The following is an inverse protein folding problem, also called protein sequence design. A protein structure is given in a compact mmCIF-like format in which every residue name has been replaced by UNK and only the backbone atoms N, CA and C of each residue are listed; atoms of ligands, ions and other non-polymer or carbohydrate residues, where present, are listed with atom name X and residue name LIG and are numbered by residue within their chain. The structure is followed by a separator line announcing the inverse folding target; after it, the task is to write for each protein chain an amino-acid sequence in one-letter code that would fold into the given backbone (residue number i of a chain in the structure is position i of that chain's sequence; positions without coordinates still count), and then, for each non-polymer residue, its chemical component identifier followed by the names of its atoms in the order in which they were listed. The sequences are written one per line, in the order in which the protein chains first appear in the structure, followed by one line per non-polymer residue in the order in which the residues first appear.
data_IF_602657914484
#
_entry.id   IF_602657914484
#
_cell.length_a   1.000
_cell.length_b   1.000
_cell.length_c   1.000
_cell.angle_alpha   90.00
_cell.angle_beta   90.00
_cell.angle_gamma   90.00
#
_symmetry.space_group_name_H-M   'P 1'
#
loop_
_entity.id
_entity.type
_entity.pdbx_description
1 polymer ?
#
# COMPACT_ATOMS: atom_id res chain seq x y z
N UNK A 1 -33.64 3.93 18.23
CA UNK A 1 -34.20 2.91 18.57
C UNK A 1 -35.39 2.33 18.60
N UNK A 2 -35.76 3.24 19.69
CA UNK A 2 -37.58 3.41 20.17
C UNK A 2 -38.41 3.61 19.13
N UNK A 3 -38.05 4.35 18.19
CA UNK A 3 -38.79 4.97 17.30
C UNK A 3 -38.71 4.38 16.30
N UNK A 4 -38.19 2.89 15.98
CA UNK A 4 -37.88 2.46 15.10
C UNK A 4 -37.03 3.36 13.77
N UNK A 5 -36.40 4.27 13.99
CA UNK A 5 -35.68 5.31 12.78
C UNK A 5 -34.38 4.40 12.51
N UNK A 6 -33.74 4.15 13.31
CA UNK A 6 -32.39 3.09 13.63
C UNK A 6 -32.56 1.85 13.48
N UNK A 7 -32.23 0.66 12.65
CA UNK A 7 -32.63 -0.53 12.76
C UNK A 7 -31.05 -0.66 13.20
N UNK A 8 -30.50 -1.56 14.32
CA UNK A 8 -29.29 -2.20 14.40
C UNK A 8 -29.26 -3.42 13.88
N UNK A 9 -28.34 -3.75 12.83
CA UNK A 9 -27.42 -4.91 12.13
C UNK A 9 -26.37 -5.67 12.82
N UNK A 10 -26.29 -7.02 12.55
CA UNK A 10 -24.87 -7.37 13.25
C UNK A 10 -24.24 -7.35 12.05
N UNK A 11 -22.74 -7.00 11.71
CA UNK A 11 -22.17 -7.27 10.83
C UNK A 11 -20.90 -8.16 10.56
N UNK A 12 -20.54 -8.66 9.81
CA UNK A 12 -19.66 -10.07 9.57
C UNK A 12 -18.41 -10.16 10.43
N UNK A 13 -18.03 -8.98 11.28
CA UNK A 13 -17.11 -8.99 12.41
C UNK A 13 -18.07 -8.94 13.76
N UNK A 14 -18.89 -9.41 13.80
CA UNK A 14 -20.04 -9.30 15.37
C UNK A 14 -20.14 -8.26 15.86
N UNK A 15 -19.96 -6.69 15.19
CA UNK A 15 -19.96 -5.44 16.04
C UNK A 15 -21.59 -5.28 15.37
N UNK A 16 -22.17 -4.75 16.55
CA UNK A 16 -23.57 -3.87 15.88
C UNK A 16 -23.17 -2.81 15.22
N UNK A 17 -24.14 -2.89 14.29
CA UNK A 17 -24.15 -1.82 13.37
C UNK A 17 -25.52 -1.09 13.22
N UNK A 18 -25.35 0.02 12.88
CA UNK A 18 -26.65 1.27 13.26
C UNK A 18 -26.81 1.85 11.47
N UNK A 19 -28.05 0.98 10.71
CA UNK A 19 -28.56 1.44 9.81
C UNK A 19 -30.12 2.32 9.76
N UNK A 20 -29.92 3.49 9.18
CA UNK A 20 -30.91 4.38 8.94
C UNK A 20 -31.33 4.99 7.45
N UNK A 21 -32.63 5.07 6.98
CA UNK A 21 -33.32 4.77 5.90
C UNK A 21 -32.48 5.79 5.47
N UNK A 22 -32.68 6.26 4.14
CA UNK A 22 -32.05 7.25 3.42
C UNK A 22 -32.42 8.76 3.57
N UNK A 23 -34.06 8.41 3.65
CA UNK A 23 -35.10 9.50 3.81
C UNK A 23 -34.91 9.98 5.17
N UNK A 24 -34.91 8.91 6.29
CA UNK A 24 -34.75 9.76 7.38
C UNK A 24 -33.54 10.05 7.78
N UNK A 25 -32.09 9.89 6.68
CA UNK A 25 -30.89 10.35 6.96
C UNK A 25 -30.72 11.81 6.72
N UNK A 26 -31.50 11.81 5.50
CA UNK A 26 -31.51 12.76 4.65
C UNK A 26 -32.31 14.16 6.09
N UNK A 27 -33.60 13.76 6.28
CA UNK A 27 -34.45 14.17 7.12
C UNK A 27 -33.52 15.11 8.40
N UNK A 28 -32.63 13.56 8.82
CA UNK A 28 -32.00 14.43 10.14
C UNK A 28 -30.87 15.19 9.98
N UNK A 29 -30.36 15.20 8.95
CA UNK A 29 -29.33 16.12 8.06
C UNK A 29 -29.19 17.54 8.27
N UNK A 30 -30.41 17.96 7.54
CA UNK A 30 -31.40 19.02 7.46
C UNK A 30 -31.76 19.42 8.71
N UNK A 31 -32.07 18.56 9.43
CA UNK A 31 -32.16 18.97 11.22
C UNK A 31 -30.70 20.13 11.63
N UNK A 32 -30.34 18.53 11.85
CA UNK A 32 -28.59 18.47 12.31
C UNK A 32 -27.98 20.08 11.75
N UNK A 33 -28.17 20.65 10.44
CA UNK A 33 -27.71 21.55 9.84
C UNK A 33 -28.22 22.80 10.27
N UNK A 34 -29.57 22.68 10.57
CA UNK A 34 -30.23 24.34 11.31
C UNK A 34 -30.24 24.20 12.79
N UNK A 35 -29.11 23.06 13.35
CA UNK A 35 -28.82 23.41 14.91
C UNK A 35 -27.47 24.29 15.05
N UNK A 36 -26.94 24.69 14.12
CA UNK A 36 -25.82 25.32 14.33
C UNK A 36 -24.52 24.89 14.86
N UNK A 37 -24.29 25.80 16.40
CA UNK A 37 -23.48 25.11 17.21
C UNK A 37 -23.16 23.58 17.57
N UNK A 38 -24.29 23.07 17.40
CA UNK A 38 -24.79 21.80 17.94
C UNK A 38 -24.08 20.87 17.08
N UNK A 39 -24.63 21.45 15.63
CA UNK A 39 -24.36 20.42 14.37
C UNK A 39 -23.01 20.66 14.61
N UNK A 40 -22.02 21.58 14.36
CA UNK A 40 -20.66 21.34 15.11
C UNK A 40 -20.11 20.83 16.00
N UNK A 41 -20.82 20.60 17.40
CA UNK A 41 -20.53 19.69 18.30
C UNK A 41 -20.59 18.15 17.78
N UNK A 42 -21.59 18.03 17.30
CA UNK A 42 -21.87 16.79 17.22
C UNK A 42 -20.98 16.13 15.78
N UNK A 43 -20.57 17.22 15.05
CA UNK A 43 -19.42 16.58 13.86
C UNK A 43 -18.29 16.58 14.36
N UNK A 44 -17.78 16.98 15.03
CA UNK A 44 -16.73 17.22 16.14
C UNK A 44 -16.31 15.99 16.40
N UNK A 45 -17.27 15.26 17.26
CA UNK A 45 -17.23 13.88 18.25
C UNK A 45 -17.59 13.13 17.53
N UNK A 46 -18.01 13.10 16.51
CA UNK A 46 -17.93 12.19 14.57
C UNK A 46 -16.66 11.96 14.57
N UNK A 47 -16.31 12.96 14.03
CA UNK A 47 -14.80 12.79 13.32
C UNK A 47 -13.91 12.55 14.69
N UNK A 48 -13.90 13.55 15.49
CA UNK A 48 -12.90 12.53 17.18
C UNK A 48 -12.85 10.95 16.80
N UNK A 49 -14.20 10.27 17.20
CA UNK A 49 -13.91 8.41 17.46
C UNK A 49 -13.91 8.13 16.25
N UNK A 50 -13.43 8.78 14.69
CA UNK A 50 -13.57 7.85 13.72
C UNK A 50 -11.70 8.03 13.67
N UNK A 51 -11.54 9.47 13.42
CA UNK A 51 -10.04 9.53 14.02
C UNK A 51 -9.53 8.49 14.65
N UNK A 52 -10.03 8.16 15.95
CA UNK A 52 -9.56 7.25 17.18
C UNK A 52 -9.56 5.60 16.64
N UNK A 53 -10.67 5.36 15.93
CA UNK A 53 -10.83 4.07 15.36
C UNK A 53 -9.96 3.93 14.09
N UNK A 54 -8.95 4.74 13.36
CA UNK A 54 -8.62 4.92 12.56
C UNK A 54 -6.88 4.60 13.05
N UNK A 55 -6.71 5.50 14.40
CA UNK A 55 -5.45 5.72 15.68
C UNK A 55 -5.42 3.87 15.49
N UNK A 56 -6.22 3.61 16.57
CA UNK A 56 -6.28 2.32 16.70
C UNK A 56 -6.12 1.18 16.09
N UNK A 57 -6.23 1.06 14.68
CA UNK A 57 -5.66 0.32 14.00
C UNK A 57 -4.58 -0.11 13.09
N UNK A 58 -4.04 1.03 13.28
CA UNK A 58 -2.60 1.01 12.98
C UNK A 58 -1.65 0.40 13.61
N UNK A 59 -1.74 -0.51 14.79
CA UNK A 59 -0.82 -1.71 15.17
C UNK A 59 -1.52 -2.80 14.71
N UNK A 60 -2.36 -2.86 14.62
CA UNK A 60 -3.62 -4.29 13.84
C UNK A 60 -3.20 -4.12 12.64
N UNK A 61 -2.72 -2.98 11.77
CA UNK A 61 -2.82 -3.04 10.19
C UNK A 61 -1.38 -3.64 10.01
N UNK A 62 -0.44 -3.36 11.54
CA UNK A 62 1.05 -4.01 10.70
C UNK A 62 1.38 -5.23 11.51
N UNK A 63 0.28 -5.97 11.93
CA UNK A 63 0.67 -7.31 12.85
C UNK A 63 -0.09 -8.20 12.19
N UNK A 64 -0.84 -9.68 13.08
CA UNK A 64 -1.65 -10.46 12.63
C UNK A 64 -3.01 -10.19 12.28
N UNK A 65 -3.61 -9.14 12.96
CA UNK A 65 -5.30 -9.28 12.79
C UNK A 65 -5.18 -8.20 11.35
N UNK A 66 -4.27 -7.87 10.80
CA UNK A 66 -3.90 -7.25 9.43
C UNK A 66 -5.47 -7.57 8.13
N UNK A 67 -5.78 -8.65 8.09
CA UNK A 67 -6.57 -8.49 7.27
C UNK A 67 -8.27 -8.85 7.81
N UNK A 68 -8.49 -8.95 9.18
CA UNK A 68 -9.62 -8.34 9.84
C UNK A 68 -10.08 -6.79 9.82
N UNK A 69 -8.77 -6.52 10.23
CA UNK A 69 -9.18 -4.89 10.42
C UNK A 69 -8.85 -4.07 9.01
N UNK A 70 -8.67 -4.36 7.95
CA UNK A 70 -8.35 -4.15 6.52
C UNK A 70 -10.30 -4.29 6.38
N UNK A 71 -10.79 -5.66 6.59
CA UNK A 71 -12.33 -5.98 6.30
C UNK A 71 -13.53 -4.83 6.98
N UNK A 72 -13.16 -4.28 8.38
CA UNK A 72 -13.51 -3.70 8.96
C UNK A 72 -13.69 -2.03 8.88
N UNK A 73 -12.07 -1.87 8.46
CA UNK A 73 -12.10 -0.46 7.86
C UNK A 73 -12.89 0.11 6.52
N UNK A 74 -13.11 -1.22 5.72
CA UNK A 74 -13.47 -1.28 4.23
C UNK A 74 -15.34 -1.15 4.96
N UNK A 75 -16.20 -1.85 5.50
CA UNK A 75 -17.37 -1.51 6.03
C UNK A 75 -17.35 -0.25 6.44
N UNK A 76 -16.34 0.49 7.45
CA UNK A 76 -16.44 2.20 7.32
C UNK A 76 -16.11 3.31 7.09
N UNK A 77 -15.92 3.16 5.44
CA UNK A 77 -14.79 3.25 4.48
C UNK A 77 -15.88 4.97 4.55
N UNK A 78 -17.00 4.47 4.46
CA UNK A 78 -18.27 5.85 4.08
C UNK A 78 -18.04 7.13 4.94
N UNK A 79 -18.10 6.42 6.35
CA UNK A 79 -18.22 7.26 7.16
C UNK A 79 -16.26 8.30 7.72
N UNK A 80 -15.28 7.53 7.43
CA UNK A 80 -14.09 8.19 7.28
C UNK A 80 -14.10 9.39 5.99
N UNK A 81 -14.65 8.74 4.61
CA UNK A 81 -15.33 9.82 3.58
C UNK A 81 -16.06 10.71 4.61
N UNK A 82 -16.74 10.81 5.17
CA UNK A 82 -18.11 12.02 5.71
C UNK A 82 -16.75 12.69 6.69
N UNK A 83 -16.30 12.51 7.59
CA UNK A 83 -15.12 13.01 8.21
C UNK A 83 -14.38 14.12 7.81
N UNK A 84 -13.91 13.11 6.63
CA UNK A 84 -12.89 13.76 5.66
C UNK A 84 -12.89 15.25 4.76
N UNK A 85 -14.76 15.16 4.56
CA UNK A 85 -15.56 15.97 3.64
C UNK A 85 -15.59 17.12 5.21
N UNK A 86 -15.92 16.98 6.25
CA UNK A 86 -16.05 17.45 6.87
C UNK A 86 -15.11 18.63 7.64
N UNK A 87 -14.06 17.95 7.83
CA UNK A 87 -12.31 18.45 8.54
C UNK A 87 -11.99 19.52 7.25
N UNK A 88 -12.16 19.27 5.74
CA UNK A 88 -11.50 20.31 4.84
C UNK A 88 -12.95 21.29 4.94
N UNK A 89 -13.97 21.19 5.27
CA UNK A 89 -14.83 21.92 5.60
C UNK A 89 -14.61 22.89 6.48
N UNK A 90 -14.51 22.36 7.32
CA UNK A 90 -14.59 22.91 8.75
C UNK A 90 -12.96 23.99 8.88
N UNK A 91 -12.25 23.57 7.84
CA UNK A 91 -10.41 23.81 8.38
C UNK A 91 -10.28 23.65 9.59
N UNK A 92 -9.90 22.16 10.07
CA UNK A 92 -9.67 21.23 11.15
C UNK A 92 -8.35 20.64 11.01
N UNK A 93 -7.38 21.28 10.76
CA UNK A 93 -6.29 20.84 9.68
C UNK A 93 -5.85 19.86 10.96
N UNK A 94 -5.89 20.27 12.34
CA UNK A 94 -5.02 19.43 12.90
C UNK A 94 -5.73 17.88 13.32
N UNK A 95 -7.09 17.68 13.11
CA UNK A 95 -7.64 16.18 13.27
C UNK A 95 -7.45 15.55 11.75
N UNK A 96 -7.49 16.38 10.62
CA UNK A 96 -7.33 16.58 9.17
C UNK A 96 -6.11 15.43 8.76
N UNK A 97 -5.09 15.94 9.42
CA UNK A 97 -3.66 15.66 9.48
C UNK A 97 -3.70 14.36 9.98
N UNK A 98 -4.45 14.22 11.36
CA UNK A 98 -4.76 13.04 11.90
C UNK A 98 -5.04 11.66 11.07
N UNK A 99 -5.94 12.13 11.12
CA UNK A 99 -6.80 11.03 10.49
C UNK A 99 -6.46 10.96 9.09
N UNK A 100 -5.78 11.37 7.88
CA UNK A 100 -5.18 11.50 6.95
C UNK A 100 -3.92 10.42 6.90
N UNK A 101 -3.34 10.58 8.35
CA UNK A 101 -2.07 9.69 8.20
C UNK A 101 -2.26 8.62 9.00
N UNK A 102 -3.38 8.19 9.86
CA UNK A 102 -3.73 6.88 10.20
C UNK A 102 -4.53 5.84 9.18
N UNK A 103 -5.10 6.86 8.38
CA UNK A 103 -5.68 5.82 7.10
C UNK A 103 -4.74 5.42 5.83
N UNK A 104 -3.46 5.95 6.07
CA UNK A 104 -3.07 5.52 4.78
C UNK A 104 -2.45 4.54 4.60
N UNK A 105 -2.46 3.39 5.91
CA UNK A 105 -1.65 1.80 6.00
C UNK A 105 -3.09 1.35 4.98
N UNK A 106 -4.15 1.66 5.98
CA UNK A 106 -5.91 0.93 5.19
C UNK A 106 -5.47 1.24 3.85
N UNK A 107 -5.63 2.70 3.43
CA UNK A 107 -5.29 3.13 1.68
C UNK A 107 -4.78 2.27 0.84
N UNK A 108 -3.66 1.77 1.41
CA UNK A 108 -2.59 0.67 0.80
C UNK A 108 -3.13 -0.73 0.70
N UNK A 109 -3.34 -1.12 1.66
CA UNK A 109 -3.30 -2.85 1.94
C UNK A 109 -5.42 -2.74 0.88
N UNK A 110 -6.00 -1.97 1.23
CA UNK A 110 -7.22 -1.54 0.69
C UNK A 110 -7.76 -1.20 -0.87
N UNK A 111 -6.33 -1.20 -1.39
CA UNK A 111 -6.29 -0.73 -2.91
C UNK A 111 -7.14 0.81 -3.30
N UNK A 112 -7.34 1.69 -2.13
CA UNK A 112 -7.81 3.02 -2.35
C UNK A 112 -6.51 3.70 -2.29
N UNK A 113 -5.75 3.54 -3.04
CA UNK A 113 -4.11 4.28 -3.14
C UNK A 113 -4.37 5.96 -3.31
N UNK A 114 -5.09 5.86 -4.65
CA UNK A 114 -5.49 7.03 -5.56
C UNK A 114 -6.28 8.15 -4.66
N UNK A 115 -7.37 7.30 -3.99
CA UNK A 115 -8.32 8.32 -3.17
C UNK A 115 -7.40 8.92 -2.14
N UNK A 116 -6.77 8.24 -0.96
CA UNK A 116 -5.82 8.79 -0.08
C UNK A 116 -5.05 9.72 -0.49
N UNK A 117 -4.22 9.33 -1.15
CA UNK A 117 -3.26 10.23 -1.90
C UNK A 117 -3.78 11.86 -2.07
N UNK A 118 -5.00 11.96 -2.81
CA UNK A 118 -6.06 13.32 -2.99
C UNK A 118 -6.46 13.75 -1.62
N UNK A 119 -6.46 12.81 -0.58
CA UNK A 119 -7.38 13.15 0.48
C UNK A 119 -5.57 13.68 1.26
N UNK A 120 -5.38 13.28 1.32
CA UNK A 120 -3.62 14.28 2.10
C UNK A 120 -3.34 15.14 1.29
N UNK A 121 -3.42 15.37 0.27
CA UNK A 121 -2.85 16.04 -0.83
C UNK A 121 -3.70 17.61 0.09
N UNK A 122 -5.36 17.04 -0.09
CA UNK A 122 -6.04 18.37 0.49
C UNK A 122 -5.97 18.59 1.82
N UNK A 123 -5.51 17.83 2.67
CA UNK A 123 -5.50 18.21 4.38
C UNK A 123 -3.95 19.06 4.20
N UNK A 124 -3.07 18.91 3.98
CA UNK A 124 -1.84 19.10 3.20
C UNK A 124 -1.76 20.79 3.21
N UNK A 125 -2.77 21.06 2.13
CA UNK A 125 -2.83 22.44 1.64
C UNK A 125 -3.71 22.99 2.64
N UNK A 126 -4.82 22.44 3.61
CA UNK A 126 -5.12 23.32 4.30
C UNK A 126 -3.98 24.67 5.29
N UNK A 127 -4.45 25.70 5.50
CA UNK A 127 -4.00 26.72 5.51
C UNK A 127 -3.46 26.44 7.31
N UNK A 128 -4.32 25.55 8.29
CA UNK A 128 -3.62 25.27 9.36
C UNK A 128 -2.98 24.26 9.55
N UNK A 129 -2.52 23.87 8.34
CA UNK A 129 -1.43 22.46 8.21
C UNK A 129 -0.32 22.62 8.10
N UNK A 130 -0.22 24.15 7.72
CA UNK A 130 1.38 24.81 7.09
C UNK A 130 2.31 24.74 7.99
N UNK A 131 2.18 24.49 9.52
CA UNK A 131 3.30 24.59 10.27
C UNK A 131 4.25 23.15 10.34
N UNK A 132 5.25 23.31 11.13
CA UNK A 132 6.38 22.33 11.04
C UNK A 132 6.03 21.66 11.81
N UNK A 133 5.09 20.79 12.57
CA UNK A 133 4.84 19.61 13.16
C UNK A 133 4.65 18.41 13.07
N UNK A 134 4.60 17.60 14.20
CA UNK A 134 5.13 16.26 13.84
C UNK A 134 3.49 15.42 13.18
N UNK A 135 2.30 16.07 13.48
CA UNK A 135 1.18 16.15 12.58
C UNK A 135 1.62 16.21 10.85
N UNK A 136 2.23 17.25 10.46
CA UNK A 136 2.39 17.77 9.32
C UNK A 136 3.44 16.55 8.66
N UNK A 137 4.57 16.21 9.55
CA UNK A 137 5.58 15.38 9.28
C UNK A 137 5.78 14.26 8.84
N UNK A 138 4.44 13.57 10.21
CA UNK A 138 3.58 11.90 9.21
C UNK A 138 2.38 11.67 8.43
N UNK A 139 1.36 13.34 8.12
CA UNK A 139 0.73 13.16 6.69
C UNK A 139 1.58 13.00 5.52
N UNK A 140 2.95 13.85 5.53
CA UNK A 140 3.68 13.98 4.60
C UNK A 140 4.64 12.68 4.37
N UNK A 141 4.86 11.85 5.42
CA UNK A 141 5.34 10.60 5.30
C UNK A 141 4.32 9.76 3.96
N UNK A 142 2.83 9.98 5.18
CA UNK A 142 1.88 9.12 4.45
C UNK A 142 1.35 9.22 2.90
N UNK A 143 1.54 10.64 2.94
CA UNK A 143 1.30 11.09 1.12
C UNK A 143 2.13 10.76 0.49
N UNK A 144 3.63 10.85 0.90
CA UNK A 144 4.67 10.62 0.10
C UNK A 144 4.53 8.78 -0.23
N UNK A 145 4.39 7.84 0.78
CA UNK A 145 4.61 6.19 0.34
C UNK A 145 2.98 6.29 -0.68
N UNK A 146 2.01 6.93 -0.35
CA UNK A 146 0.66 6.68 -1.60
C UNK A 146 1.33 7.02 -2.78
N UNK A 147 2.02 8.39 -3.15
CA UNK A 147 3.00 8.86 -4.50
C UNK A 147 3.53 7.76 -4.88
N UNK A 148 4.60 7.58 -3.98
CA UNK A 148 5.08 5.73 -4.67
C UNK A 148 4.62 4.47 -5.63
N UNK A 149 3.11 4.42 -5.03
CA UNK A 149 2.31 3.61 -5.09
C UNK A 149 2.11 4.01 -6.72
N UNK A 150 1.23 5.25 -6.87
CA UNK A 150 0.68 5.88 -8.20
C UNK A 150 1.69 6.24 -9.30
N UNK A 151 3.15 5.77 -9.09
CA UNK A 151 4.61 6.53 -9.72
C UNK A 151 4.84 8.03 -9.69
N UNK A 152 4.66 8.97 -8.83
CA UNK A 152 4.71 9.89 -9.04
C UNK A 152 6.00 10.33 -8.04
N UNK A 153 7.31 9.91 -8.40
CA UNK A 153 8.30 10.03 -7.38
C UNK A 153 9.29 11.09 -7.35
N UNK A 154 8.50 12.51 -8.27
CA UNK A 154 8.98 13.73 -7.88
C UNK A 154 8.54 14.40 -6.72
N UNK A 155 7.08 13.75 -6.46
CA UNK A 155 6.24 14.53 -5.25
C UNK A 155 6.52 13.66 -3.87
N UNK A 156 6.74 12.51 -4.28
CA UNK A 156 7.36 11.28 -3.17
C UNK A 156 9.03 11.85 -2.37
N UNK A 157 9.60 12.47 -3.29
CA UNK A 157 10.76 12.87 -2.96
C UNK A 157 10.94 14.10 -2.27
N UNK A 158 10.11 15.23 -2.82
CA UNK A 158 9.35 16.40 -1.97
C UNK A 158 8.94 16.45 -0.63
N UNK A 159 7.80 15.45 -0.90
CA UNK A 159 6.92 15.15 0.51
C UNK A 159 7.96 14.58 1.47
N UNK A 160 9.47 13.54 1.36
CA UNK A 160 10.17 13.05 2.51
C UNK A 160 11.33 13.67 2.79
N UNK A 161 11.72 15.08 1.34
CA UNK A 161 12.71 15.65 2.18
C UNK A 161 12.34 16.86 2.99
N UNK A 162 10.80 17.34 2.89
CA UNK A 162 9.95 17.81 3.96
C UNK A 162 9.74 17.43 5.56
N UNK A 163 9.56 16.27 5.46
CA UNK A 163 9.11 15.10 6.36
C UNK A 163 10.74 15.30 7.53
N UNK A 164 11.80 14.63 6.33
CA UNK A 164 13.30 14.91 7.11
C UNK A 164 13.20 15.89 7.90
N UNK A 165 13.24 17.59 7.33
CA UNK A 165 13.55 18.90 7.41
C UNK A 165 12.47 19.11 9.07
N UNK A 166 11.40 18.57 9.40
CA UNK A 166 10.20 18.49 10.14
C UNK A 166 10.97 17.93 11.02
N UNK A 167 11.26 16.75 10.96
CA UNK A 167 11.92 15.95 12.24
C UNK A 167 13.04 16.37 13.08
N UNK A 168 14.05 16.72 11.81
CA UNK A 168 15.62 17.03 12.19
C UNK A 168 15.20 18.10 13.19
N UNK A 169 14.57 18.99 12.74
CA UNK A 169 13.92 20.37 13.60
C UNK A 169 13.14 19.79 14.91
N UNK A 170 12.74 18.91 15.07
CA UNK A 170 11.92 19.00 16.51
C UNK A 170 13.03 17.54 17.08
N UNK A 171 13.83 17.43 16.72
CA UNK A 171 14.80 16.45 17.42
C UNK A 171 13.72 15.29 17.55
N UNK A 172 13.13 14.41 16.52
CA UNK A 172 12.09 13.46 16.74
C UNK A 172 13.07 11.89 16.24
N UNK A 173 13.78 11.09 16.73
CA UNK A 173 14.56 10.17 16.21
C UNK A 173 13.75 9.14 15.72
N UNK A 174 12.94 8.57 15.86
CA UNK A 174 11.78 7.55 14.89
C UNK A 174 11.43 8.55 13.67
N UNK A 175 11.07 9.77 14.18
CA UNK A 175 10.69 9.74 12.75
C UNK A 175 11.70 10.54 11.85
N UNK A 176 12.64 10.71 12.13
CA UNK A 176 13.95 11.23 11.37
C UNK A 176 14.63 9.33 10.67
N UNK A 177 14.27 8.59 11.19
CA UNK A 177 14.40 7.02 10.81
C UNK A 177 13.30 7.30 9.64
N UNK A 178 12.21 7.30 9.77
CA UNK A 178 11.09 6.80 8.84
C UNK A 178 10.99 7.92 7.77
N UNK A 179 11.36 8.87 8.34
CA UNK A 179 11.32 9.74 6.85
C UNK A 179 12.80 9.81 6.03
N UNK A 180 13.89 9.61 6.80
CA UNK A 180 14.70 8.99 6.36
C UNK A 180 14.85 7.65 5.14
N UNK A 181 14.09 6.65 5.32
CA UNK A 181 13.98 5.44 4.62
C UNK A 181 13.01 5.96 3.65
N UNK A 182 11.60 6.90 3.73
CA UNK A 182 11.05 7.49 2.56
C UNK A 182 11.89 7.85 1.84
N UNK A 183 12.70 8.77 1.80
CA UNK A 183 13.41 9.61 1.33
C UNK A 183 14.53 8.41 0.50
N UNK A 184 15.12 7.49 0.82
CA UNK A 184 16.07 6.89 0.49
C UNK A 184 14.97 5.87 -0.82
N UNK A 185 13.88 5.63 -0.68
CA UNK A 185 12.61 4.85 -1.35
C UNK A 185 12.67 5.62 -2.59
N UNK A 186 12.08 6.82 -2.34
CA UNK A 186 11.71 7.78 -3.51
C UNK A 186 13.00 8.36 -4.55
N UNK A 187 14.44 8.27 -3.90
CA UNK A 187 15.74 8.32 -4.83
C UNK A 187 15.72 7.37 -5.16
N UNK A 188 15.47 5.69 -5.02
CA UNK A 188 15.37 4.85 -5.64
C UNK A 188 15.17 4.87 -7.07
N UNK A 189 13.49 5.24 -6.78
CA UNK A 189 13.00 5.53 -7.94
C UNK A 189 12.88 6.57 -9.16
N UNK A 190 13.85 7.56 -8.10
CA UNK A 190 14.52 8.50 -9.67
C UNK A 190 15.66 7.93 -9.74
N UNK A 191 16.31 6.96 -9.77
CA UNK A 191 17.58 6.61 -9.49
C UNK A 191 18.87 7.71 -9.12
N UNK A 192 18.65 7.73 -8.17
CA UNK A 192 19.73 8.81 -7.35
C UNK A 192 20.27 7.52 -5.88
N UNK A 193 20.93 6.79 -6.70
CA UNK A 193 21.64 5.57 -5.94
C UNK A 193 21.92 5.75 -4.93
N UNK A 194 23.33 6.70 -4.68
CA UNK A 194 24.00 6.78 -3.94
C UNK A 194 23.60 7.87 -2.89
N UNK A 195 22.66 8.98 -2.98
CA UNK A 195 21.68 9.45 -2.00
C UNK A 195 21.05 8.63 -1.55
N UNK A 196 20.14 7.82 -2.23
CA UNK A 196 19.47 6.35 -1.61
C UNK A 196 20.23 5.34 -0.57
N UNK A 197 21.49 5.32 -1.06
CA UNK A 197 22.27 4.45 0.03
C UNK A 197 22.65 5.02 1.64
N UNK A 198 22.72 6.07 0.84
CA UNK A 198 23.60 7.05 2.48
C UNK A 198 22.18 7.30 3.06
N UNK A 199 20.59 7.50 3.10
CA UNK A 199 20.02 7.85 3.60
C UNK A 199 18.94 6.27 4.20
N UNK A 200 18.81 5.29 3.37
CA UNK A 200 18.59 4.19 3.41
C UNK A 200 19.66 3.48 4.85
N UNK A 201 20.80 3.88 4.84
CA UNK A 201 22.00 3.16 5.72
C UNK A 201 21.87 4.44 7.23
N UNK A 202 21.80 5.42 7.05
CA UNK A 202 22.05 6.01 8.22
C UNK A 202 19.97 6.07 8.61
N UNK A 203 19.11 5.47 7.98
CA UNK A 203 18.00 5.16 8.36
C UNK A 203 17.97 3.30 9.36
N UNK A 204 18.16 2.98 8.83
CA UNK A 204 18.40 1.16 9.14
C UNK A 204 19.22 1.36 10.81
N UNK A 205 20.55 2.17 10.47
CA UNK A 205 21.24 2.24 11.91
C UNK A 205 20.40 2.97 12.87
N UNK A 206 19.63 3.97 12.68
CA UNK A 206 18.66 4.93 13.71
C UNK A 206 17.67 3.74 14.20
N UNK A 207 16.62 3.05 13.24
CA UNK A 207 15.85 1.96 13.22
C UNK A 207 16.69 0.63 14.12
N UNK A 208 17.62 0.45 14.06
CA UNK A 208 18.02 -0.92 14.94
C UNK A 208 18.44 0.12 16.62
N UNK A 209 18.86 0.88 16.55
CA UNK A 209 18.97 1.74 17.74
C UNK A 209 17.43 1.58 18.29
N UNK A 210 16.86 2.10 18.16
CA UNK A 210 15.66 2.32 18.52
C UNK A 210 14.87 1.06 18.29
N UNK A 211 15.44 -0.24 18.10
CA UNK A 211 14.93 -1.65 18.06
C UNK A 211 13.19 -1.08 17.08
N UNK A 212 13.33 -0.95 16.67
CA UNK A 212 11.82 -0.78 15.30
C UNK A 212 12.63 -2.06 14.30
N UNK A 213 12.44 -2.75 14.57
CA UNK A 213 11.74 -3.97 13.83
C UNK A 213 11.54 -3.85 12.23
N UNK A 214 10.25 -3.29 12.11
CA UNK A 214 10.03 -2.71 11.00
C UNK A 214 10.00 -2.07 9.76
N UNK A 215 10.73 -0.95 10.54
CA UNK A 215 11.81 0.01 9.73
C UNK A 215 12.90 -0.51 9.93
N UNK A 216 13.69 -1.21 10.17
CA UNK A 216 14.73 -2.15 10.09
C UNK A 216 14.81 -2.46 8.82
N UNK A 217 13.77 -3.43 8.39
CA UNK A 217 12.85 -4.32 7.50
C UNK A 217 12.77 -3.88 6.24
N UNK A 218 12.03 -2.55 6.40
CA UNK A 218 11.88 -1.92 5.20
C UNK A 218 13.04 -0.78 4.53
N UNK A 219 14.14 -0.51 5.60
CA UNK A 219 15.23 0.02 5.04
C UNK A 219 16.39 -1.57 4.96
N UNK A 220 16.58 -2.59 5.16
CA UNK A 220 16.87 -3.42 4.22
C UNK A 220 16.43 -4.13 3.06
N UNK A 221 15.10 -4.07 3.10
CA UNK A 221 14.06 -4.49 1.35
C UNK A 221 14.52 -3.23 0.95
N UNK A 222 14.55 -1.47 1.18
CA UNK A 222 15.40 -0.72 0.19
C UNK A 222 16.71 -1.01 -0.32
N UNK A 223 17.93 -1.30 0.65
CA UNK A 223 18.96 -1.34 0.57
C UNK A 223 19.26 -2.97 -0.14
N UNK A 224 18.49 -3.88 -0.42
CA UNK A 224 18.40 -4.99 -1.39
C UNK A 224 17.96 -4.74 -2.65
N UNK A 225 16.79 -3.44 -2.99
CA UNK A 225 16.82 -3.35 -3.98
C UNK A 225 17.45 -2.81 -4.54
N UNK A 226 18.35 -1.71 -3.87
CA UNK A 226 19.62 -0.49 -4.33
C UNK A 226 20.43 -1.70 -4.94
N UNK A 227 20.72 -2.79 -4.54
CA UNK A 227 21.95 -3.93 -5.05
C UNK A 227 21.48 -4.51 -5.81
N UNK A 228 19.93 -5.18 -6.12
CA UNK A 228 19.36 -5.63 -7.19
C UNK A 228 19.25 -4.63 -8.48
N UNK A 229 19.27 -3.58 -7.74
CA UNK A 229 19.51 -2.60 -9.20
C UNK A 229 20.83 -2.40 -10.02
N UNK A 230 21.75 -2.54 -8.94
CA UNK A 230 23.00 -2.49 -9.03
C UNK A 230 23.27 -3.82 -9.79
N UNK A 231 22.57 -5.04 -10.18
CA UNK A 231 23.01 -6.17 -10.84
C UNK A 231 23.98 -6.88 -9.51
N UNK A 232 23.75 -6.90 -8.22
CA UNK A 232 24.87 -7.15 -7.07
C UNK A 232 23.69 -8.20 -6.41
N UNK A 233 23.85 -9.39 -6.78
CA UNK A 233 22.92 -10.52 -6.27
C UNK A 233 22.97 -11.10 -4.97
N UNK A 234 24.69 -11.24 -4.51
CA UNK A 234 25.68 -11.60 -3.55
C UNK A 234 24.88 -11.11 -2.45
N UNK A 235 24.94 -9.14 -2.65
CA UNK A 235 24.43 -8.75 -1.67
C UNK A 235 23.43 -8.49 -1.22
N UNK A 236 22.04 -8.76 -2.41
CA UNK A 236 20.45 -8.02 -2.42
C UNK A 236 20.00 -9.60 -1.63
N UNK A 237 20.11 -10.92 -1.95
CA UNK A 237 19.71 -11.86 -1.47
C UNK A 237 19.54 -11.60 0.20
N UNK A 238 20.98 -11.50 1.24
CA UNK A 238 21.13 -11.47 2.70
C UNK A 238 20.27 -10.34 3.35
N UNK A 239 20.06 -9.44 2.63
CA UNK A 239 19.41 -8.14 2.91
C UNK A 239 18.02 -8.23 2.93
N UNK A 240 17.17 -9.37 1.51
CA UNK A 240 16.06 -9.53 1.33
C UNK A 240 16.08 -10.73 2.84
N UNK A 241 16.58 -11.56 2.48
CA UNK A 241 16.42 -12.45 3.92
C UNK A 241 16.09 -12.26 5.03
N UNK A 242 17.35 -11.39 5.72
CA UNK A 242 16.96 -10.81 6.68
C UNK A 242 15.49 -9.65 7.30
N UNK A 243 15.02 -8.92 6.11
CA UNK A 243 14.02 -8.00 5.80
C UNK A 243 12.76 -9.07 6.15
N UNK A 244 12.89 -10.27 5.29
CA UNK A 244 11.65 -11.28 5.31
C UNK A 244 11.55 -11.89 6.48
N UNK A 245 13.39 -12.18 7.85
CA UNK A 245 12.87 -12.47 8.29
C UNK A 245 12.12 -11.80 9.78
N UNK A 246 12.67 -10.79 9.68
CA UNK A 246 12.17 -9.50 10.56
C UNK A 246 10.69 -9.23 10.44
N UNK A 247 10.05 -9.43 9.12
CA UNK A 247 8.58 -9.48 9.04
C UNK A 247 8.18 -10.63 9.34
N UNK A 248 8.75 -11.76 9.26
CA UNK A 248 8.07 -12.86 9.44
C UNK A 248 7.34 -12.92 11.60
N UNK A 249 9.05 -12.38 12.11
CA UNK A 249 8.93 -12.32 13.47
C UNK A 249 8.06 -11.19 13.87
N UNK A 250 7.40 -10.15 13.15
CA UNK A 250 6.64 -9.54 13.70
C UNK A 250 4.86 -9.69 13.37
N UNK A 251 5.19 -11.07 12.35
CA UNK A 251 3.37 -11.65 11.95
C UNK A 251 2.72 -10.29 10.73
N UNK A 252 3.92 -9.67 10.27
CA UNK A 252 3.27 -8.72 9.47
C UNK A 252 2.95 -9.57 8.32
N UNK A 253 1.59 -10.05 7.66
CA UNK A 253 1.11 -11.00 6.54
C UNK A 253 1.37 -9.93 5.38
N UNK A 254 1.28 -9.27 5.17
CA UNK A 254 1.52 -8.13 3.73
C UNK A 254 3.17 -8.14 3.29
N UNK A 255 3.77 -7.32 4.45
CA UNK A 255 5.57 -7.49 4.59
C UNK A 255 5.50 -9.02 3.80
N UNK A 256 4.97 -9.53 4.73
CA UNK A 256 5.66 -11.21 4.45
C UNK A 256 5.45 -11.72 3.20
N UNK A 257 4.32 -11.42 2.61
CA UNK A 257 3.88 -12.15 1.24
C UNK A 257 4.46 -10.88 -0.27
N UNK A 258 4.79 -9.21 0.51
CA UNK A 258 5.58 -8.86 -0.90
C UNK A 258 7.23 -9.40 -0.46
N UNK A 259 7.75 -9.35 0.57
CA UNK A 259 9.35 -9.83 0.84
C UNK A 259 9.31 -11.19 0.08
N UNK A 260 8.73 -12.08 0.15
CA UNK A 260 8.11 -13.30 -0.83
C UNK A 260 8.52 -13.58 -2.13
N UNK A 261 7.74 -12.50 -3.01
CA UNK A 261 7.34 -12.08 -4.18
C UNK A 261 9.05 -11.30 -4.67
N UNK A 262 10.15 -10.73 -4.02
CA UNK A 262 10.32 -10.32 -4.10
C UNK A 262 12.24 -10.56 -4.00
N UNK A 263 12.10 -11.50 -3.20
CA UNK A 263 13.28 -12.80 -3.25
C UNK A 263 13.04 -13.80 -4.20
N UNK A 264 11.70 -13.94 -4.85
CA UNK A 264 11.32 -14.53 -6.19
C UNK A 264 12.06 -13.99 -7.19
N UNK A 265 12.46 -12.65 -7.44
CA UNK A 265 13.31 -12.05 -8.27
C UNK A 265 14.38 -12.68 -7.83
N UNK A 266 15.45 -12.71 -7.27
CA UNK A 266 16.78 -13.13 -6.85
C UNK A 266 16.78 -14.35 -7.45
N UNK A 267 15.79 -15.49 -6.65
CA UNK A 267 15.62 -16.95 -6.73
C UNK A 267 16.02 -16.80 -9.10
N UNK A 268 14.83 -16.63 -9.02
CA UNK A 268 14.76 -16.28 -11.24
C UNK A 268 16.45 -15.85 -11.35
N UNK A 269 16.81 -14.62 -11.32
CA UNK A 269 17.75 -14.31 -11.54
C UNK A 269 19.00 -15.24 -11.32
N UNK A 270 19.10 -16.40 -10.22
CA UNK A 270 20.18 -17.12 -9.58
C UNK A 270 19.51 -19.02 -10.60
N UNK A 271 18.05 -18.59 -11.71
CA UNK A 271 18.26 -19.67 -11.84
C UNK A 271 16.91 -21.09 -11.34
N UNK A 272 17.07 -20.46 -9.86
CA UNK A 272 16.21 -21.25 -8.71
C UNK A 272 14.93 -21.47 -9.33
N UNK A 273 14.39 -21.73 -10.18
CA UNK A 273 12.74 -21.52 -10.53
C UNK A 273 11.73 -22.42 -9.68
N UNK A 274 11.96 -23.11 -9.17
CA UNK A 274 11.22 -23.94 -8.17
C UNK A 274 11.12 -23.35 -7.04
N UNK A 275 12.41 -22.33 -6.56
CA UNK A 275 12.03 -21.96 -5.64
C UNK A 275 11.60 -20.44 -5.92
N UNK A 276 11.63 -20.13 -6.46
CA UNK A 276 10.54 -18.88 -7.19
C UNK A 276 9.72 -19.26 -7.28
N UNK A 277 8.66 -20.12 -8.16
CA UNK A 277 7.03 -20.65 -7.80
C UNK A 277 6.86 -20.71 -6.67
N UNK A 278 7.62 -21.70 -5.83
CA UNK A 278 7.00 -21.84 -4.34
C UNK A 278 6.63 -20.45 -3.72
N UNK A 279 7.69 -19.24 -4.27
CA UNK A 279 7.65 -18.06 -3.11
C UNK A 279 6.46 -17.22 -3.95
N UNK A 280 6.37 -17.22 -4.70
CA UNK A 280 5.22 -16.59 -5.79
C UNK A 280 3.58 -17.21 -5.44
N UNK A 281 3.55 -18.74 -5.40
CA UNK A 281 2.50 -19.38 -4.36
C UNK A 281 1.85 -18.64 -3.22
N UNK A 282 3.23 -18.59 -2.18
CA UNK A 282 3.23 -18.23 -1.02
C UNK A 282 2.45 -16.82 -1.16
N UNK A 283 3.28 -16.06 -1.57
CA UNK A 283 3.19 -14.28 -1.75
C UNK A 283 1.23 -14.20 -2.46
N UNK A 284 1.16 -14.85 -3.15
CA UNK A 284 -0.13 -14.98 -3.72
C UNK A 284 -1.38 -15.06 -2.82
N UNK A 285 -0.98 -16.39 -2.24
CA UNK A 285 -2.24 -16.88 -1.42
C UNK A 285 -2.38 -16.00 -0.39
N UNK A 286 -1.28 -15.09 0.52
CA UNK A 286 -1.34 -14.37 1.61
C UNK A 286 -2.18 -13.13 1.25
N UNK A 287 -2.00 -12.31 -0.09
CA UNK A 287 -2.32 -11.39 -1.23
C UNK A 287 -3.68 -11.60 -0.92
N UNK A 288 -3.71 -12.46 -1.54
CA UNK A 288 -6.51 -13.61 -1.59
C UNK A 288 -6.21 -13.15 -0.04
N UNK A 289 -5.99 -13.52 1.21
CA UNK A 289 -6.10 -13.17 2.83
C UNK A 289 -6.66 -12.48 3.12
N UNK A 290 -5.88 -11.31 2.13
CA UNK A 290 -5.24 -9.65 2.64
C UNK A 290 -6.56 -9.19 1.89
N UNK A 291 -7.16 -9.48 0.65
CA UNK A 291 -8.32 -8.58 -0.18
C UNK A 291 -7.00 -7.91 -0.89
N UNK A 292 -5.92 -8.30 -1.24
CA UNK A 292 -5.26 -7.39 -2.08
C UNK A 292 -4.71 -7.51 -2.91
N UNK A 293 -5.94 -6.49 -4.23
CA UNK A 293 -6.12 -6.65 -5.90
C UNK A 293 -4.45 -6.05 -6.05
N UNK A 294 -3.69 -5.19 -5.35
CA UNK A 294 -2.28 -4.54 -6.00
C UNK A 294 -1.25 -5.62 -5.61
N UNK A 295 -1.73 -6.33 -4.92
CA UNK A 295 -0.20 -7.42 -3.98
C UNK A 295 -1.06 -8.83 -5.10
N UNK A 296 -1.68 -9.29 -5.25
CA UNK A 296 -2.67 -10.15 -6.49
C UNK A 296 -2.22 -9.48 -7.72
N UNK A 297 -2.32 -8.57 -8.18
CA UNK A 297 -1.74 -7.69 -9.45
C UNK A 297 0.02 -8.41 -10.10
N UNK A 298 0.58 -7.92 -8.86
CA UNK A 298 2.23 -8.16 -8.42
C UNK A 298 2.40 -9.73 -8.21
N UNK A 299 2.06 -10.49 -8.14
CA UNK A 299 1.91 -11.65 -7.98
C UNK A 299 1.69 -12.69 -9.52
N UNK A 300 0.61 -12.30 -9.63
CA UNK A 300 0.53 -12.59 -11.01
C UNK A 300 1.48 -11.85 -12.44
N UNK A 301 1.95 -10.85 -12.56
CA UNK A 301 3.12 -10.45 -13.02
C UNK A 301 4.48 -11.35 -12.54
N UNK A 302 4.44 -11.50 -11.57
CA UNK A 302 5.49 -12.15 -11.22
C UNK A 302 5.55 -14.06 -11.65
N UNK A 303 4.35 -14.51 -11.59
CA UNK A 303 4.06 -15.68 -12.81
C UNK A 303 4.12 -15.82 -13.94
N UNK A 304 3.94 -14.20 -14.47
CA UNK A 304 4.43 -14.04 -16.06
C UNK A 304 6.01 -14.53 -15.75
N UNK A 305 6.55 -13.48 -15.49
CA UNK A 305 8.16 -13.20 -16.12
C UNK A 305 8.35 -14.46 -15.76
N UNK A 306 8.09 -15.14 -14.00
CA UNK A 306 8.85 -16.73 -14.17
C UNK A 306 8.13 -17.59 -15.47
N UNK A 307 7.28 -17.43 -15.87
CA UNK A 307 6.65 -18.38 -16.93
C UNK A 307 7.58 -18.03 -18.52
N UNK A 308 7.84 -16.84 -18.78
CA UNK A 308 8.93 -16.29 -19.75
C UNK A 308 10.12 -16.99 -19.42
N UNK A 309 10.78 -17.21 -18.36
CA UNK A 309 12.10 -17.75 -18.14
C UNK A 309 12.14 -19.31 -18.17
N UNK A 310 11.11 -19.86 -18.09
CA UNK A 310 10.76 -21.17 -18.47
C UNK A 310 10.79 -21.55 -19.74
N UNK A 311 10.30 -20.68 -20.81
CA UNK A 311 10.04 -20.63 -21.81
C UNK A 311 8.52 -20.90 -22.43
N UNK A 312 7.80 -21.13 -21.44
CA UNK A 312 6.53 -20.46 -21.45
C UNK A 312 5.50 -19.83 -21.89
N UNK A 313 6.24 -19.32 -23.10
CA UNK A 313 6.12 -17.52 -23.94
C UNK A 313 4.10 -17.72 -23.58
N UNK A 314 2.87 -18.16 -23.93
CA UNK A 314 2.20 -18.23 -24.12
C UNK A 314 1.36 -18.21 -22.59
N UNK A 315 1.80 -18.68 -21.44
CA UNK A 315 1.01 -18.63 -20.20
C UNK A 315 1.63 -16.99 -20.02
N UNK A 316 3.22 -16.62 -20.46
CA UNK A 316 3.50 -15.19 -19.59
C UNK A 316 2.40 -14.38 -19.99
N UNK A 317 2.47 -14.33 -21.34
CA UNK A 317 1.18 -13.34 -21.97
C UNK A 317 -0.68 -13.35 -21.33
N UNK A 318 -1.14 -14.78 -20.98
CA UNK A 318 -2.10 -14.64 -20.67
C UNK A 318 -1.88 -14.30 -19.03
N UNK A 319 -0.88 -14.62 -18.55
CA UNK A 319 -1.06 -14.09 -17.18
C UNK A 319 -0.67 -12.19 -17.07
N UNK A 320 0.19 -11.91 -17.93
CA UNK A 320 0.18 -10.34 -17.92
C UNK A 320 -1.14 -9.53 -18.39
N UNK A 321 -1.46 -10.24 -19.51
CA UNK A 321 -3.05 -9.62 -19.49
C UNK A 321 -4.08 -9.44 -18.12
N UNK A 322 -4.37 -10.96 -17.66
CA UNK A 322 -4.29 -10.87 -16.36
C UNK A 322 -4.23 -9.48 -15.26
N UNK A 323 -2.61 -9.66 -14.99
CA UNK A 323 -2.56 -8.82 -14.21
C UNK A 323 -2.36 -7.57 -14.57
N UNK A 324 -2.90 -6.89 -16.01
CA UNK A 324 -2.88 -5.55 -16.51
C UNK A 324 -4.92 -5.56 -16.51
N UNK A 325 -5.57 -6.54 -15.81
CA UNK A 325 -7.15 -6.66 -15.56
C UNK A 325 -7.48 -5.76 -14.52
N UNK A 326 -6.34 -5.95 -13.53
CA UNK A 326 -6.28 -4.96 -12.56
C UNK A 326 -5.95 -3.28 -12.33
N UNK A 327 -5.46 -2.59 -13.89
CA UNK A 327 -5.08 -1.78 -13.63
C UNK A 327 -5.88 -0.54 -13.16
N UNK A 328 -6.92 -0.58 -13.76
CA UNK A 328 -8.38 0.64 -14.00
C UNK A 328 -8.31 0.03 -12.48
N UNK A 329 -8.82 -0.61 -11.37
CA UNK A 329 -9.04 -0.56 -9.85
C UNK A 329 -7.77 -0.32 -9.12
N UNK A 330 -6.71 -0.93 -9.35
CA UNK A 330 -5.31 -0.60 -8.39
C UNK A 330 -4.35 0.90 -9.29
N UNK A 331 -4.32 0.73 -10.38
CA UNK A 331 -3.53 1.49 -10.83
C UNK A 331 -2.04 1.06 -11.58
N UNK A 332 -1.03 1.62 -11.89
CA UNK A 332 0.22 0.90 -12.69
C UNK A 332 1.10 0.06 -12.01
N UNK A 333 1.83 -0.47 -11.99
CA UNK A 333 2.51 -1.73 -11.90
C UNK A 333 3.78 -0.63 -10.75
N UNK A 334 4.37 -0.62 -10.21
CA UNK A 334 5.38 0.17 -9.31
C UNK A 334 6.32 0.25 -10.17
N UNK A 335 7.30 1.48 -10.63
CA UNK A 335 8.81 1.51 -11.91
C UNK A 335 9.60 1.05 -11.28
N UNK A 336 9.90 0.37 -9.58
CA UNK A 336 11.11 -0.10 -9.55
C UNK A 336 10.82 -1.70 -9.33
N UNK A 337 9.67 -2.22 -9.33
CA UNK A 337 9.23 -3.63 -9.80
C UNK A 337 9.48 -3.20 -11.68
N UNK A 338 8.94 -3.08 -12.51
CA UNK A 338 9.15 -2.73 -13.82
C UNK A 338 10.74 -2.80 -14.29
N UNK A 339 11.75 -1.78 -13.23
CA UNK A 339 13.10 -1.75 -13.49
C UNK A 339 13.85 -3.24 -13.39
N UNK A 340 13.00 -3.82 -12.43
CA UNK A 340 13.46 -5.40 -12.08
C UNK A 340 13.19 -6.42 -12.77
N UNK A 341 12.00 -6.23 -13.34
CA UNK A 341 11.23 -7.56 -14.05
C UNK A 341 11.44 -7.66 -15.92
N UNK A 342 11.39 -6.18 -16.12
CA UNK A 342 10.80 -5.42 -17.70
C UNK A 342 10.00 -5.91 -18.09
N UNK A 343 9.93 -5.36 -19.68
CA UNK A 343 8.42 -5.62 -20.19
C UNK A 343 8.43 -7.07 -20.20
N UNK A 344 7.63 -7.67 -19.40
CA UNK A 344 7.98 -9.46 -19.46
C UNK A 344 6.72 -9.52 -20.99
N UNK A 345 5.71 -8.55 -21.19
CA UNK A 345 5.01 -8.75 -22.26
C UNK A 345 5.21 -8.87 -23.57
N UNK A 346 6.68 -7.57 -23.72
CA UNK A 346 7.03 -7.35 -24.94
C UNK A 346 8.49 -8.19 -25.37
N UNK A 347 8.81 -9.05 -24.36
CA UNK A 347 9.85 -10.62 -24.42
C UNK A 347 9.18 -11.60 -24.74
N UNK A 348 7.46 -11.56 -24.08
CA UNK A 348 7.47 -12.62 -24.49
C UNK A 348 6.92 -12.52 -26.15
N UNK A 349 6.19 -11.81 -26.61
CA UNK A 349 5.60 -11.57 -27.89
C UNK A 349 6.83 -11.43 -28.55
N UNK A 350 7.88 -11.49 -27.93
CA UNK A 350 9.12 -11.58 -29.31
C UNK A 350 9.19 -13.12 -29.39
N UNK A 351 8.33 -13.95 -29.29
CA UNK A 351 8.91 -15.57 -29.10
C UNK A 351 7.09 -15.88 -30.06
N UNK A 352 6.27 -15.34 -30.59
CA UNK A 352 5.46 -15.47 -31.22
C UNK A 352 4.73 -14.83 -31.95
N UNK A 353 4.15 -15.05 -33.02
CA UNK A 353 3.69 -14.32 -34.17
C UNK A 353 2.43 -13.43 -33.53
N UNK A 354 2.26 -12.16 -33.91
CA UNK A 354 1.62 -10.89 -33.63
C UNK A 354 0.10 -11.13 -32.95
N UNK A 355 -0.48 -12.23 -34.35
CA UNK A 355 -1.94 -12.68 -33.84
C UNK A 355 -2.02 -13.40 -33.02
N UNK A 356 -1.24 -14.38 -32.51
CA UNK A 356 -1.50 -15.20 -31.46
C UNK A 356 -1.06 -14.57 -30.03
N UNK A 357 0.00 -13.89 -30.26
CA UNK A 357 0.26 -13.11 -28.99
C UNK A 357 -0.37 -12.24 -28.49
N UNK A 358 -1.23 -11.69 -29.35
CA UNK A 358 -2.58 -10.53 -29.02
C UNK A 358 -3.56 -11.40 -28.30
N UNK A 359 -4.09 -12.41 -29.36
CA UNK A 359 -5.12 -12.97 -28.86
C UNK A 359 -4.87 -13.80 -27.31
N UNK A 360 -3.97 -14.02 -27.18
CA UNK A 360 -3.45 -14.45 -25.73
C UNK A 360 -3.20 -13.47 -24.32
N UNK A 361 -2.94 -12.67 -24.72
CA UNK A 361 -2.52 -11.30 -23.98
C UNK A 361 -4.28 -10.47 -23.88
N UNK A 362 -5.19 -10.88 -24.81
CA UNK A 362 -6.97 -10.43 -24.80
C UNK A 362 -7.80 -11.35 -23.99
N UNK A 363 -7.28 -12.88 -24.22
CA UNK A 363 -7.76 -13.79 -23.15
C UNK A 363 -7.28 -13.39 -21.77
N UNK A 364 -6.10 -13.27 -21.69
CA UNK A 364 -6.09 -12.45 -19.73
C UNK A 364 -6.79 -11.37 -19.25
N UNK A 365 -6.33 -10.89 -20.42
CA UNK A 365 -7.27 -9.79 -19.68
C UNK A 365 -9.19 -9.44 -19.61
N UNK A 366 -9.75 -10.07 -20.09
CA UNK A 366 -11.07 -11.05 -19.83
C UNK A 366 -11.03 -12.31 -18.87
N UNK A 367 -10.09 -12.81 -18.27
CA UNK A 367 -10.35 -13.16 -17.20
C UNK A 367 -10.40 -12.43 -15.77
N UNK A 368 -11.59 -13.03 -15.61
CA UNK A 368 -11.98 -13.09 -13.78
C UNK A 368 -10.69 -13.11 -12.71
N UNK A 369 -11.07 -12.26 -11.44
CA UNK A 369 -10.09 -12.31 -10.91
C UNK A 369 -9.68 -14.09 -10.63
N UNK A 370 -10.50 -14.96 -10.02
CA UNK A 370 -10.93 -16.00 -9.55
C UNK A 370 -10.00 -16.76 -10.39
N UNK A 371 -10.61 -16.94 -11.56
CA UNK A 371 -10.01 -17.46 -13.25
C UNK A 371 -8.52 -17.21 -13.23
N UNK A 372 -8.13 -16.16 -12.89
CA UNK A 372 -7.01 -15.51 -13.24
C UNK A 372 -5.78 -16.16 -12.60
N UNK A 373 -6.12 -15.93 -11.12
CA UNK A 373 -5.30 -16.92 -9.88
C UNK A 373 -5.53 -18.22 -9.66
N UNK A 374 -6.69 -19.21 -10.08
CA UNK A 374 -6.86 -20.62 -10.63
C UNK A 374 -5.39 -20.93 -12.00
N UNK A 375 -5.77 -20.33 -12.73
CA UNK A 375 -5.14 -20.27 -13.68
C UNK A 375 -3.56 -20.15 -13.32
N UNK A 376 -3.02 -19.15 -12.03
CA UNK A 376 -1.48 -18.92 -12.06
C UNK A 376 -1.64 -20.07 -11.16
N UNK A 377 -1.99 -20.56 -10.43
CA UNK A 377 -1.70 -21.47 -9.27
C UNK A 377 -1.65 -23.01 -9.91
N UNK A 378 -2.09 -23.53 -11.02
CA UNK A 378 -2.17 -24.62 -12.36
C UNK A 378 -0.65 -24.64 -12.03
N UNK A 379 0.06 -26.22 -11.78
CA UNK A 379 1.01 -26.71 -11.42
C UNK A 379 1.36 -27.20 -13.47
N UNK A 380 2.45 -26.47 -13.50
CA UNK A 380 3.07 -26.61 -15.35
C UNK A 380 3.73 -28.17 -14.89
N UNK A 381 2.72 -28.98 -15.49
CA UNK A 381 3.57 -30.68 -15.83
C UNK A 381 4.55 -30.89 -16.98
#
# INVERSE_FOLDING_TARGET
VDANLVRSVEAADGEPRFVILETIREYGLERLAEAGEEEAAIRRRHAGHWTQVAEDALEALSGPEQAAWTRRLEVDHDNFRSVLNWVLRSGDAELGLRLGAALSVFWRLGSHVREGARWLGDLLALPGAAGSTFRRARALIATGELHAWINVPEAYLRFAQEAVAIYRDLGDSPGIAAALQELGWAQLQLGHLEEARTNLDEAKKLSFGLRDQQKAGECLNGLGMLALLQDQLQQARPLFEDALEAFKDLRNTYWVALMELIVSLVDRREGKFDAADKRIRAGLTAFQELDSLMGTMWALYSFADLALHRGKHERALRLVGASHSLRERVGEMPVLVMATMGDVAEAARSFLDADTAEGLYQEGLTLELEDAVAYALQHET
#
